data_IF_821290279034
#
_entry.id   IF_821290279034
#
_cell.length_a   1.000
_cell.length_b   1.000
_cell.length_c   1.000
_cell.angle_alpha   90.00
_cell.angle_beta   90.00
_cell.angle_gamma   90.00
#
_symmetry.space_group_name_H-M   'P 1'
#
loop_
_entity.id
_entity.type
_entity.pdbx_description
1 polymer ?
#
# COMPACT_ATOMS: atom_id res chain seq x y z
N UNK A 1 6.72 -7.10 -3.72
CA UNK A 1 6.64 -6.29 -4.61
C UNK A 1 5.51 -4.57 -3.65
N UNK A 2 4.84 -4.90 -2.82
CA UNK A 2 4.78 -3.73 -2.12
C UNK A 2 5.54 -3.01 -1.33
N UNK A 3 6.53 -3.94 -0.72
CA UNK A 3 7.84 -2.94 -0.21
C UNK A 3 8.43 -2.45 -0.93
N UNK A 4 8.86 -2.89 -2.01
CA UNK A 4 9.64 -2.25 -3.48
C UNK A 4 9.07 -1.14 -3.85
N UNK A 5 7.51 -1.34 -4.10
CA UNK A 5 7.09 -0.07 -4.47
C UNK A 5 6.42 1.14 -3.93
N UNK A 6 6.15 0.86 -2.26
CA UNK A 6 6.29 1.99 -1.40
C UNK A 6 7.80 2.39 -1.47
N UNK A 7 9.04 1.73 -1.05
CA UNK A 7 10.07 2.25 -0.82
C UNK A 7 10.30 3.36 -2.33
N UNK A 8 10.64 2.78 -3.41
CA UNK A 8 10.48 3.96 -4.68
C UNK A 8 9.63 4.84 -4.85
N UNK A 9 8.17 5.20 -4.59
CA UNK A 9 7.82 6.11 -4.64
C UNK A 9 8.10 7.22 -3.38
N UNK A 10 8.55 6.40 -1.97
CA UNK A 10 9.21 7.85 -1.26
C UNK A 10 10.57 8.36 -1.71
N UNK A 11 11.18 7.25 -2.66
CA UNK A 11 12.78 7.68 -3.21
C UNK A 11 12.12 8.69 -4.32
N UNK A 12 11.23 8.92 -4.76
CA UNK A 12 10.48 9.57 -6.38
C UNK A 12 10.15 11.16 -5.14
N UNK A 13 9.69 10.52 -4.07
CA UNK A 13 9.22 12.17 -3.44
C UNK A 13 10.56 12.73 -2.92
N UNK A 14 11.18 12.07 -2.18
CA UNK A 14 12.34 12.39 -1.79
C UNK A 14 13.23 13.27 -2.13
N UNK A 15 13.47 12.94 -3.98
CA UNK A 15 13.90 13.49 -4.80
C UNK A 15 13.63 14.59 -4.96
N UNK A 16 12.08 14.04 -5.80
CA UNK A 16 11.35 15.58 -5.86
C UNK A 16 11.53 16.77 -4.97
N UNK A 17 11.64 16.95 -4.07
CA UNK A 17 11.43 17.83 -2.82
C UNK A 17 12.71 18.07 -1.91
N UNK A 18 14.03 17.24 -2.41
CA UNK A 18 15.14 17.29 -2.02
C UNK A 18 15.28 16.91 -0.23
N UNK A 19 16.97 17.38 -0.12
CA UNK A 19 17.43 17.09 1.15
C UNK A 19 16.36 18.48 2.45
N UNK A 20 16.10 17.62 3.64
CA UNK A 20 15.24 19.09 4.53
C UNK A 20 13.95 18.46 4.40
N UNK A 21 13.47 17.78 3.46
CA UNK A 21 12.08 17.31 3.31
C UNK A 21 11.71 16.23 4.21
N UNK A 22 10.27 16.28 4.56
CA UNK A 22 9.53 14.99 5.20
C UNK A 22 9.85 14.20 4.71
N UNK A 23 10.17 13.70 3.31
CA UNK A 23 9.82 12.60 2.87
C UNK A 23 11.72 12.18 3.02
N UNK A 24 12.72 13.14 2.71
CA UNK A 24 14.30 12.50 3.38
C UNK A 24 13.89 12.25 4.88
N UNK A 25 13.30 13.27 5.92
CA UNK A 25 13.86 12.82 6.95
C UNK A 25 12.20 11.24 7.02
N UNK A 26 11.62 10.81 6.60
CA UNK A 26 11.06 9.33 6.57
C UNK A 26 11.93 8.50 6.10
N UNK A 27 12.91 8.94 5.03
CA UNK A 27 13.70 7.88 4.23
C UNK A 27 14.64 7.59 5.53
N UNK A 28 15.40 8.63 6.25
CA UNK A 28 16.33 8.32 7.29
C UNK A 28 16.46 7.47 8.94
N UNK A 29 14.77 8.01 8.65
CA UNK A 29 13.80 7.37 10.14
C UNK A 29 13.88 5.51 9.84
N UNK A 30 13.61 5.36 8.56
CA UNK A 30 13.58 4.06 8.15
C UNK A 30 14.25 3.18 7.83
N UNK A 31 15.59 3.98 7.64
CA UNK A 31 16.84 3.35 7.07
C UNK A 31 17.70 2.91 8.48
N UNK A 32 17.19 4.13 9.34
CA UNK A 32 17.88 4.04 10.97
C UNK A 32 16.95 2.37 11.37
N UNK A 33 16.04 2.18 11.42
CA UNK A 33 15.12 1.45 12.22
C UNK A 33 14.09 0.04 11.30
N UNK A 34 14.64 0.03 10.09
CA UNK A 34 14.23 -1.01 8.85
C UNK A 34 14.55 -1.86 8.65
N UNK A 35 15.32 -3.23 8.82
CA UNK A 35 16.22 -4.08 8.10
C UNK A 35 15.36 -4.41 6.54
N UNK A 36 13.92 -4.34 6.50
CA UNK A 36 13.71 -4.95 5.17
C UNK A 36 13.57 -3.49 4.13
N UNK A 37 13.61 -2.36 4.90
CA UNK A 37 13.93 -1.13 4.05
C UNK A 37 14.68 -0.91 3.88
N UNK A 38 16.13 -1.24 4.48
CA UNK A 38 17.51 -0.93 4.18
C UNK A 38 17.82 -1.64 2.83
N UNK A 39 17.25 -3.42 3.12
CA UNK A 39 17.88 -3.99 1.65
C UNK A 39 17.18 -3.95 0.25
N UNK A 40 15.51 -3.08 0.53
CA UNK A 40 15.05 -2.52 -0.84
C UNK A 40 15.17 -1.38 -1.20
N UNK A 41 15.81 -0.34 -0.38
CA UNK A 41 16.20 0.90 -0.73
C UNK A 41 17.38 0.86 -1.24
N UNK A 42 18.81 -0.12 -0.99
CA UNK A 42 19.64 -0.10 -1.48
C UNK A 42 19.75 -0.67 -3.10
N UNK A 43 18.14 -1.25 -3.20
CA UNK A 43 18.25 -1.45 -5.08
C UNK A 43 18.07 -0.04 -5.77
N UNK A 44 17.70 0.85 -4.94
CA UNK A 44 17.69 1.91 -6.05
C UNK A 44 16.09 2.27 -7.45
N UNK A 45 15.47 1.47 -6.97
CA UNK A 45 14.48 1.77 -7.61
C UNK A 45 13.08 2.63 -7.45
N UNK A 46 12.85 3.24 -9.22
CA UNK A 46 12.18 4.39 -9.33
C UNK A 46 11.27 3.98 -9.98
N UNK A 47 9.73 4.66 -9.83
CA UNK A 47 8.61 4.88 -11.00
C UNK A 47 8.32 3.27 -11.01
N UNK A 48 8.05 2.27 -9.54
CA UNK A 48 7.30 1.08 -9.51
C UNK A 48 5.91 1.85 -9.18
N UNK A 49 4.92 0.59 -10.46
CA UNK A 49 3.30 1.25 -10.66
C UNK A 49 3.06 0.26 -9.72
N UNK A 50 1.21 0.41 -9.10
CA UNK A 50 0.98 -0.10 -8.56
C UNK A 50 0.27 -1.11 -9.32
N UNK A 51 0.29 -2.59 -9.27
CA UNK A 51 -0.69 -3.77 -9.82
C UNK A 51 -1.91 -2.62 -9.98
N UNK A 52 -3.11 -3.20 -10.53
CA UNK A 52 -4.59 -2.50 -10.64
C UNK A 52 -5.48 -3.78 -9.61
N UNK A 53 -5.22 -4.79 -10.03
CA UNK A 53 -5.21 -6.01 -9.26
C UNK A 53 -4.44 -6.28 -8.08
N UNK A 54 -5.07 -6.45 -6.43
CA UNK A 54 -4.00 -6.71 -5.33
C UNK A 54 -4.51 -8.25 -5.10
N UNK A 55 -3.47 -9.33 -4.71
CA UNK A 55 -3.84 -10.51 -3.98
C UNK A 55 -3.27 -10.15 -2.47
N UNK A 56 -4.25 -10.24 -1.73
CA UNK A 56 -4.00 -10.30 -0.27
C UNK A 56 -4.21 -12.14 0.22
N UNK A 57 -3.99 -12.04 1.91
CA UNK A 57 -4.09 -13.43 2.55
C UNK A 57 -4.63 -12.79 3.72
N UNK A 58 -5.83 -12.54 3.70
CA UNK A 58 -6.60 -12.20 4.53
C UNK A 58 -6.67 -12.89 6.32
N UNK A 59 -6.19 -13.37 7.60
CA UNK A 59 -6.43 -14.22 8.35
C UNK A 59 -7.51 -14.85 8.61
N UNK A 60 -8.93 -14.27 8.61
CA UNK A 60 -9.92 -15.13 8.81
C UNK A 60 -10.75 -15.64 7.86
N UNK A 61 -10.48 -14.27 6.45
CA UNK A 61 -11.03 -15.25 5.07
C UNK A 61 -10.04 -15.40 4.10
N UNK A 62 -9.00 -15.86 4.42
CA UNK A 62 -8.19 -16.64 3.49
C UNK A 62 -7.82 -15.26 2.27
N UNK A 63 -7.74 -16.35 0.52
CA UNK A 63 -7.13 -15.16 -0.48
C UNK A 63 -8.30 -14.09 -0.71
N UNK A 64 -7.76 -13.13 -1.20
CA UNK A 64 -8.67 -12.01 -1.77
C UNK A 64 -8.08 -11.72 -3.16
N UNK A 65 -8.59 -11.74 -3.86
CA UNK A 65 -8.21 -10.85 -5.03
C UNK A 65 -8.90 -9.88 -5.61
N UNK A 66 -8.78 -8.46 -5.19
CA UNK A 66 -9.15 -6.99 -5.13
C UNK A 66 -8.89 -5.92 -6.71
N UNK A 67 -9.94 -5.64 -7.08
CA UNK A 67 -9.53 -4.43 -8.01
C UNK A 67 -9.05 -3.33 -6.95
N UNK A 68 -8.22 -2.39 -7.49
CA UNK A 68 -7.96 -1.55 -6.31
C UNK A 68 -7.66 0.36 -7.72
N UNK A 69 -8.90 0.85 -7.28
CA UNK A 69 -8.83 2.03 -7.87
C UNK A 69 -8.20 3.23 -6.87
N UNK A 70 -7.07 3.84 -7.52
CA UNK A 70 -6.76 5.33 -6.33
C UNK A 70 -7.18 6.49 -6.67
N UNK A 71 -8.02 7.50 -5.92
CA UNK A 71 -8.63 8.58 -6.04
C UNK A 71 -7.51 9.63 -5.22
N UNK A 72 -7.29 10.94 -5.92
CA UNK A 72 -6.09 11.32 -5.65
C UNK A 72 -7.24 12.49 -4.57
N UNK A 73 -6.91 13.29 -3.96
CA UNK A 73 -7.20 14.85 -3.43
C UNK A 73 -6.27 15.82 -3.78
N UNK A 74 -5.54 16.36 -4.89
CA UNK A 74 -4.65 16.84 -4.53
C UNK A 74 -3.92 18.18 -3.81
N UNK A 75 -5.26 18.59 -3.61
CA UNK A 75 -5.66 20.21 -2.45
C UNK A 75 -5.40 19.87 -1.01
N UNK A 76 -5.98 18.48 -0.63
CA UNK A 76 -5.05 17.93 0.48
C UNK A 76 -4.23 17.09 0.61
N UNK A 77 -3.72 17.09 -0.20
CA UNK A 77 -3.03 15.64 -0.65
C UNK A 77 -3.66 14.51 0.08
N UNK A 78 -4.66 14.06 0.01
CA UNK A 78 -5.08 12.64 0.15
C UNK A 78 -5.00 11.85 -0.77
N UNK A 79 -4.95 10.55 -0.21
CA UNK A 79 -5.19 9.38 -1.43
C UNK A 79 -6.30 8.62 -1.17
N UNK A 80 -7.32 8.24 -1.43
CA UNK A 80 -8.13 7.37 -1.13
C UNK A 80 -7.92 6.23 -2.01
N UNK A 81 -7.90 4.46 -1.57
CA UNK A 81 -7.26 3.52 -2.17
C UNK A 81 -9.00 2.51 -2.30
N UNK A 82 -9.75 2.27 -3.14
CA UNK A 82 -11.05 1.92 -2.53
C UNK A 82 -11.12 0.34 -3.70
N UNK A 83 -11.09 -1.13 -2.90
CA UNK A 83 -11.04 -1.81 -3.03
C UNK A 83 -11.88 -2.54 -3.45
N UNK A 84 -12.40 -3.11 -4.48
CA UNK A 84 -13.66 -3.95 -5.16
C UNK A 84 -13.43 -5.38 -5.39
N UNK A 85 -14.06 -6.04 -5.83
CA UNK A 85 -14.12 -7.38 -5.84
C UNK A 85 -15.81 -7.55 -7.24
N UNK A 86 -15.29 -8.66 -8.30
CA UNK A 86 -16.30 -8.87 -9.05
C UNK A 86 -17.41 -9.03 -8.65
N UNK A 87 -18.95 -8.77 -8.62
CA UNK A 87 -20.16 -9.34 -8.07
C UNK A 87 -20.10 -10.68 -8.41
N UNK A 88 -20.55 -11.73 -7.28
CA UNK A 88 -20.49 -13.02 -7.44
C UNK A 88 -19.51 -13.73 -7.74
N UNK A 89 -18.04 -13.16 -7.49
CA UNK A 89 -17.33 -14.09 -7.13
C UNK A 89 -16.99 -14.43 -5.92
N UNK A 90 -15.52 -15.42 -5.56
CA UNK A 90 -15.58 -15.83 -4.20
C UNK A 90 -14.93 -14.66 -3.55
N UNK A 91 -14.02 -13.56 -3.97
CA UNK A 91 -13.44 -12.73 -3.14
C UNK A 91 -14.83 -11.55 -3.24
N UNK A 92 -15.52 -11.64 -3.70
CA UNK A 92 -16.96 -10.59 -3.47
C UNK A 92 -17.67 -10.90 -2.30
N UNK A 93 -18.00 -12.30 -1.88
CA UNK A 93 -18.83 -13.13 -0.79
C UNK A 93 -17.86 -12.96 0.29
N UNK A 94 -16.57 -13.33 0.00
CA UNK A 94 -15.32 -13.08 1.26
C UNK A 94 -15.14 -11.20 1.70
N UNK A 95 -15.12 -10.32 0.66
CA UNK A 95 -15.39 -9.19 0.66
C UNK A 95 -16.47 -8.84 1.65
N UNK A 96 -17.59 -9.40 1.23
CA UNK A 96 -19.09 -9.35 2.17
C UNK A 96 -19.48 -9.49 3.45
N UNK A 97 -18.44 -10.84 3.72
CA UNK A 97 -18.35 -11.36 5.28
C UNK A 97 -17.32 -10.45 5.82
N UNK A 98 -16.19 -9.75 5.50
CA UNK A 98 -15.89 -9.37 5.94
C UNK A 98 -16.08 -7.46 6.63
N UNK A 99 -17.16 -7.00 5.73
CA UNK A 99 -18.02 -6.03 6.53
C UNK A 99 -18.53 -6.18 7.38
N UNK A 100 -18.91 -7.65 7.60
CA UNK A 100 -19.96 -7.89 9.09
C UNK A 100 -19.06 -8.42 9.93
N UNK A 101 -17.45 -9.09 9.85
CA UNK A 101 -17.14 -10.22 10.69
C UNK A 101 -15.87 -8.51 11.16
N UNK A 102 -15.30 -7.57 10.11
CA UNK A 102 -14.25 -6.82 10.52
C UNK A 102 -14.71 -5.49 11.41
N UNK A 103 -16.24 -5.58 11.72
CA UNK A 103 -16.96 -4.22 12.29
C UNK A 103 -16.90 -4.89 14.04
N UNK A 104 -16.68 -6.00 14.57
CA UNK A 104 -16.41 -6.55 15.43
C UNK A 104 -15.07 -6.71 15.74
N UNK A 105 -14.74 -6.04 16.78
CA UNK A 105 -13.22 -6.75 16.81
C UNK A 105 -12.95 -7.84 17.68
N UNK A 106 -12.81 -8.79 16.86
CA UNK A 106 -12.21 -9.96 17.68
C UNK A 106 -10.75 -9.32 18.15
N UNK A 107 -10.72 -9.86 19.47
CA UNK A 107 -9.71 -9.97 20.68
C UNK A 107 -8.85 -10.60 20.42
#
# INVERSE_FOLDING_TARGET
FLTRMFASGLREVATLRGPGSRAAHYADLLLARSEEFRRVWKDHMVGIRPKEVKRFVHPEVGALELTCQTLLDPSQAHMLLVYTATPGGESYEKLQLLSVIGAQTLR
#
